data_IF_787213781048
#
_entry.id   IF_787213781048
#
_cell.length_a   1.000
_cell.length_b   1.000
_cell.length_c   1.000
_cell.angle_alpha   90.00
_cell.angle_beta   90.00
_cell.angle_gamma   90.00
#
_symmetry.space_group_name_H-M   'P 1'
#
loop_
_entity.id
_entity.type
_entity.pdbx_description
1 polymer ?
#
# COMPACT_ATOMS: atom_id res chain seq x y z
N UNK A 1 50.38 -29.25 -47.16
CA UNK A 1 51.73 -29.20 -45.94
C UNK A 1 51.79 -27.56 -45.82
N UNK A 2 51.64 -26.79 -44.65
CA UNK A 2 51.72 -25.58 -44.06
C UNK A 2 51.96 -24.63 -45.04
N UNK A 3 51.30 -23.35 -44.97
CA UNK A 3 51.57 -22.32 -45.26
C UNK A 3 51.09 -21.09 -44.04
N UNK A 4 51.27 -20.75 -42.85
CA UNK A 4 52.33 -19.53 -42.97
C UNK A 4 51.20 -18.28 -42.98
N UNK A 5 51.23 -17.55 -41.68
CA UNK A 5 50.32 -16.67 -40.94
C UNK A 5 51.28 -15.53 -41.89
N UNK A 6 50.18 -14.29 -42.35
CA UNK A 6 50.42 -13.24 -41.64
C UNK A 6 49.28 -12.57 -40.73
N UNK A 7 50.43 -11.73 -39.36
CA UNK A 7 49.66 -11.02 -38.60
C UNK A 7 49.42 -9.73 -39.43
N UNK A 8 48.31 -9.08 -38.76
CA UNK A 8 47.90 -7.93 -38.65
C UNK A 8 47.70 -7.20 -37.33
N UNK A 9 49.01 -6.44 -37.10
CA UNK A 9 49.36 -4.96 -36.31
C UNK A 9 48.14 -4.03 -36.25
N UNK A 10 48.24 -3.23 -35.34
CA UNK A 10 46.92 -2.89 -35.02
C UNK A 10 46.79 -1.27 -35.54
N UNK A 11 45.44 -0.99 -35.73
CA UNK A 11 44.57 0.29 -36.13
C UNK A 11 43.29 0.18 -35.69
N UNK A 12 43.26 0.42 -34.48
CA UNK A 12 41.76 0.50 -33.64
C UNK A 12 41.44 2.31 -33.75
N UNK A 13 40.99 2.29 -34.58
CA UNK A 13 39.74 3.26 -35.24
C UNK A 13 38.39 3.27 -34.75
N UNK A 14 38.11 3.75 -33.42
CA UNK A 14 37.02 3.83 -32.49
C UNK A 14 35.70 3.34 -32.97
N UNK A 15 34.98 2.61 -31.97
CA UNK A 15 33.40 2.41 -32.27
C UNK A 15 33.03 2.67 -31.01
N UNK A 16 32.35 3.65 -30.53
CA UNK A 16 31.70 3.86 -29.17
C UNK A 16 30.32 3.64 -29.79
N UNK A 17 29.93 2.45 -29.35
CA UNK A 17 28.30 2.43 -29.64
C UNK A 17 27.95 2.01 -28.12
N UNK A 18 27.28 3.21 -27.14
CA UNK A 18 26.68 3.15 -26.09
C UNK A 18 24.98 2.95 -26.67
N UNK A 19 25.02 2.06 -25.89
CA UNK A 19 23.82 1.03 -25.61
C UNK A 19 23.06 1.69 -24.34
N UNK A 20 21.61 2.32 -25.29
CA UNK A 20 20.11 2.20 -25.01
C UNK A 20 19.76 2.62 -23.53
N UNK A 21 19.44 3.91 -23.45
CA UNK A 21 18.61 4.64 -22.56
C UNK A 21 17.13 4.13 -22.42
N UNK A 22 16.82 3.51 -22.06
CA UNK A 22 14.95 3.32 -21.92
C UNK A 22 14.22 4.08 -20.88
N UNK A 23 14.71 4.89 -21.38
CA UNK A 23 13.61 6.01 -20.84
C UNK A 23 12.47 5.55 -20.60
N UNK A 24 12.01 4.72 -19.20
CA UNK A 24 10.18 4.32 -18.82
C UNK A 24 10.01 5.08 -18.50
N UNK A 25 9.26 5.91 -19.10
CA UNK A 25 8.40 7.31 -18.54
C UNK A 25 7.24 7.45 -19.29
N UNK A 26 6.28 6.64 -19.17
CA UNK A 26 4.62 6.74 -19.65
C UNK A 26 3.72 5.80 -18.83
N UNK A 27 3.44 6.14 -17.50
CA UNK A 27 2.28 5.59 -16.66
C UNK A 27 1.79 6.45 -16.12
N UNK A 28 1.52 7.14 -16.15
CA UNK A 28 0.69 8.25 -15.02
C UNK A 28 0.10 9.25 -16.11
N UNK A 29 -0.62 8.44 -16.90
CA UNK A 29 -2.45 9.14 -17.01
C UNK A 29 -2.77 8.38 -18.08
N UNK A 30 -3.82 6.78 -17.80
CA UNK A 30 -4.60 6.30 -18.50
C UNK A 30 -6.41 6.85 -17.88
N UNK A 31 -6.83 8.07 -18.27
CA UNK A 31 -8.00 8.26 -18.30
C UNK A 31 -8.65 7.32 -18.15
N UNK A 32 -9.92 7.32 -17.21
CA UNK A 32 -10.89 6.22 -17.18
C UNK A 32 -11.94 5.81 -17.81
N UNK A 33 -11.59 4.97 -18.48
CA UNK A 33 -13.00 4.16 -19.69
C UNK A 33 -13.67 3.63 -18.42
N UNK A 34 -15.55 3.90 -18.99
CA UNK A 34 -16.24 3.12 -17.96
C UNK A 34 -16.29 1.93 -17.80
N UNK A 35 -15.08 0.72 -17.97
CA UNK A 35 -14.81 -0.49 -17.73
C UNK A 35 -13.62 -0.39 -16.90
N UNK A 36 -13.42 0.94 -16.12
CA UNK A 36 -11.90 1.33 -16.00
C UNK A 36 -11.15 -0.16 -15.09
N UNK A 37 -9.91 0.03 -15.36
CA UNK A 37 -8.42 -0.63 -14.42
C UNK A 37 -8.66 -0.17 -13.05
N UNK A 38 -8.74 -1.00 -11.85
CA UNK A 38 -8.53 -0.45 -10.51
C UNK A 38 -7.03 -0.12 -10.46
N UNK A 39 -6.73 1.03 -9.80
CA UNK A 39 -5.71 1.71 -9.73
C UNK A 39 -4.58 0.94 -8.66
N UNK A 40 -5.12 -0.20 -7.85
CA UNK A 40 -4.59 -1.34 -7.43
C UNK A 40 -4.33 -2.67 -8.42
N UNK A 41 -2.75 -2.84 -7.80
CA UNK A 41 -2.53 -4.21 -8.78
C UNK A 41 -3.42 -5.06 -8.38
N UNK A 42 -4.01 -5.87 -9.04
CA UNK A 42 -4.76 -6.55 -8.82
C UNK A 42 -4.32 -8.56 -8.67
N UNK A 43 -2.67 -8.43 -9.35
CA UNK A 43 -1.97 -9.99 -8.69
C UNK A 43 -2.04 -9.85 -7.15
N UNK A 44 -1.79 -8.65 -6.56
CA UNK A 44 -1.62 -8.61 -5.14
C UNK A 44 -2.77 -8.37 -4.29
N UNK A 45 -4.23 -8.14 -5.02
CA UNK A 45 -5.59 -7.87 -4.32
C UNK A 45 -5.55 -9.95 -4.36
N UNK A 46 -5.60 -9.94 -5.42
CA UNK A 46 -5.94 -11.90 -5.66
C UNK A 46 -4.88 -12.56 -4.35
N UNK A 47 -3.68 -12.33 -4.10
CA UNK A 47 -2.59 -12.80 -3.47
C UNK A 47 -2.81 -12.62 -2.04
N UNK A 48 -3.57 -11.82 -1.78
CA UNK A 48 -3.87 -10.99 -0.10
C UNK A 48 -5.36 -11.92 0.37
N UNK A 49 -6.16 -12.10 -0.74
CA UNK A 49 -7.74 -12.56 -0.74
C UNK A 49 -7.41 -13.88 -0.45
N UNK A 50 -6.27 -14.42 -1.28
CA UNK A 50 -6.39 -16.09 -0.46
C UNK A 50 -4.90 -16.25 -0.09
N UNK A 51 -4.47 -15.61 0.89
CA UNK A 51 -3.85 -15.67 2.36
C UNK A 51 -5.06 -16.36 3.25
N UNK A 52 -6.03 -16.39 2.69
CA UNK A 52 -7.04 -16.26 4.27
C UNK A 52 -7.66 -18.41 3.40
N UNK A 53 -7.25 -18.96 4.44
CA UNK A 53 -7.32 -20.73 4.11
C UNK A 53 -8.76 -21.29 3.38
N UNK A 54 -9.63 -20.06 4.08
CA UNK A 54 -10.79 -20.53 3.05
C UNK A 54 -11.23 -20.23 2.26
N UNK A 55 -10.18 -19.25 1.43
CA UNK A 55 -10.54 -19.34 -0.23
C UNK A 55 -9.81 -19.82 -1.56
N UNK A 56 -10.38 -21.14 -1.81
CA UNK A 56 -9.72 -22.17 -2.68
C UNK A 56 -9.32 -21.76 -4.15
N UNK A 57 -10.55 -20.32 -4.47
CA UNK A 57 -11.02 -20.05 -5.53
C UNK A 57 -11.89 -18.35 -5.87
N UNK A 58 -11.44 -17.89 -6.94
CA UNK A 58 -12.03 -16.77 -6.83
C UNK A 58 -12.11 -16.36 -8.46
N UNK A 59 -13.27 -15.78 -8.63
CA UNK A 59 -13.30 -15.28 -10.23
C UNK A 59 -12.97 -13.99 -10.36
N UNK A 60 -13.13 -13.66 -11.71
CA UNK A 60 -12.40 -12.66 -12.37
C UNK A 60 -13.46 -11.74 -11.79
N UNK A 61 -14.65 -11.63 -11.67
CA UNK A 61 -15.26 -10.41 -11.22
C UNK A 61 -15.44 -10.11 -9.95
N UNK A 62 -15.56 -10.71 -8.72
CA UNK A 62 -14.92 -10.77 -7.59
C UNK A 62 -13.58 -10.06 -7.24
N UNK A 63 -12.69 -10.44 -8.05
CA UNK A 63 -11.71 -10.14 -8.12
C UNK A 63 -11.30 -8.23 -8.31
N UNK A 64 -12.14 -8.04 -9.04
CA UNK A 64 -12.21 -6.89 -10.05
C UNK A 64 -12.89 -5.56 -9.09
N UNK A 65 -14.16 -6.35 -8.33
CA UNK A 65 -15.52 -5.43 -7.33
C UNK A 65 -14.20 -5.37 -6.13
N UNK A 66 -13.58 -6.34 -5.39
CA UNK A 66 -12.43 -6.02 -4.46
C UNK A 66 -11.85 -5.20 -4.72
N UNK A 67 -11.07 -5.33 -5.37
CA UNK A 67 -10.17 -3.88 -6.22
C UNK A 67 -10.93 -2.94 -5.92
N UNK A 68 -11.54 -2.60 -6.79
CA UNK A 68 -12.33 -1.14 -6.57
C UNK A 68 -12.86 -0.76 -4.94
N UNK A 69 -13.55 -1.60 -4.13
CA UNK A 69 -14.05 -1.76 -3.08
C UNK A 69 -13.23 -1.13 -2.46
N UNK A 70 -11.79 -1.69 -2.67
CA UNK A 70 -10.81 -1.41 -1.82
C UNK A 70 -9.71 0.15 -1.72
N UNK A 71 -9.95 0.84 -3.25
CA UNK A 71 -9.72 1.92 -3.68
C UNK A 71 -10.54 2.91 -2.93
N UNK A 72 -11.94 2.57 -3.41
CA UNK A 72 -12.84 3.41 -2.47
C UNK A 72 -12.92 3.40 -1.23
N UNK A 73 -12.47 2.41 -0.19
CA UNK A 73 -12.29 1.99 1.09
C UNK A 73 -11.55 3.15 1.68
N UNK A 74 -10.13 2.98 0.69
CA UNK A 74 -8.87 3.85 1.27
C UNK A 74 -9.44 5.33 0.74
N UNK A 75 -9.85 5.81 -0.17
CA UNK A 75 -10.20 7.12 0.18
C UNK A 75 -11.23 7.53 1.16
N UNK A 76 -12.66 6.51 1.27
CA UNK A 76 -13.37 7.00 2.22
C UNK A 76 -13.03 7.09 3.53
N UNK A 77 -11.80 6.13 3.92
CA UNK A 77 -10.99 6.63 5.68
C UNK A 77 -10.31 7.40 5.62
N UNK A 78 -9.73 8.00 4.30
CA UNK A 78 -8.58 9.06 4.46
C UNK A 78 -9.79 10.42 4.41
N UNK A 79 -10.84 10.10 3.55
CA UNK A 79 -12.08 11.58 4.00
C UNK A 79 -12.21 11.50 5.16
N UNK A 80 -12.80 10.67 5.74
CA UNK A 80 -13.53 10.67 7.56
C UNK A 80 -12.39 10.92 8.28
N UNK A 81 -11.50 10.67 8.13
CA UNK A 81 -10.48 11.12 8.59
C UNK A 81 -10.30 12.51 9.19
N UNK A 82 -9.57 12.95 7.46
CA UNK A 82 -9.55 14.37 7.63
C UNK A 82 -10.44 15.49 7.88
N UNK A 83 -11.91 14.89 7.87
CA UNK A 83 -13.17 15.75 8.23
C UNK A 83 -13.33 15.95 9.47
N UNK A 84 -12.50 14.65 10.63
CA UNK A 84 -13.22 14.93 12.24
C UNK A 84 -11.54 15.55 12.31
N UNK A 85 -10.40 15.18 11.65
CA UNK A 85 -9.23 16.07 11.57
C UNK A 85 -9.30 17.92 12.44
N UNK A 86 -9.12 17.88 13.00
CA UNK A 86 -8.75 19.90 13.63
C UNK A 86 -7.91 20.16 12.83
N UNK A 87 -7.27 19.72 11.97
CA UNK A 87 -6.17 20.39 11.16
C UNK A 87 -6.45 20.06 9.18
N UNK A 88 -6.65 21.57 8.60
CA UNK A 88 -7.01 21.66 7.43
C UNK A 88 -5.54 21.62 6.18
N UNK A 89 -4.84 21.02 6.75
CA UNK A 89 -3.57 20.95 5.78
C UNK A 89 -3.45 19.86 5.81
N UNK A 90 -2.96 18.40 7.10
CA UNK A 90 -2.51 17.86 6.89
C UNK A 90 -3.53 17.27 7.61
N UNK A 91 -3.39 15.29 7.08
CA UNK A 91 -3.80 14.62 8.21
C UNK A 91 -2.99 13.64 9.17
N UNK A 92 -3.52 13.22 9.78
CA UNK A 92 -2.42 12.59 10.68
C UNK A 92 -2.48 11.30 11.23
N UNK A 93 -1.87 10.49 12.49
CA UNK A 93 -2.23 8.77 12.74
C UNK A 93 -3.16 9.56 13.51
N UNK A 94 -3.23 10.19 14.41
CA UNK A 94 -4.27 10.34 15.37
C UNK A 94 -5.73 10.07 14.46
N UNK A 95 -5.59 11.02 13.67
CA UNK A 95 -7.20 11.51 13.16
C UNK A 95 -7.72 10.27 13.09
N UNK A 96 -6.94 9.05 11.84
CA UNK A 96 -7.46 8.32 11.73
C UNK A 96 -7.77 7.23 12.77
N UNK A 97 -7.03 7.30 14.01
CA UNK A 97 -6.98 6.12 15.40
C UNK A 97 -7.78 6.80 15.67
N UNK A 98 -8.49 8.38 15.58
CA UNK A 98 -9.89 8.25 16.60
C UNK A 98 -11.07 7.91 15.96
N UNK A 99 -11.30 8.61 14.29
CA UNK A 99 -12.11 7.59 13.43
C UNK A 99 -12.50 6.08 13.40
N UNK A 100 -11.24 5.49 13.44
CA UNK A 100 -10.88 3.74 13.85
C UNK A 100 -12.12 3.35 14.73
N UNK A 101 -11.50 4.67 16.30
CA UNK A 101 -12.17 3.79 17.65
C UNK A 101 -13.62 4.12 17.67
N UNK A 102 -13.98 5.43 16.95
CA UNK A 102 -15.47 6.20 16.87
C UNK A 102 -16.43 5.11 16.01
N UNK A 103 -16.00 4.56 14.31
CA UNK A 103 -16.74 4.04 14.18
C UNK A 103 -16.96 2.23 13.85
N UNK A 104 -18.40 2.43 14.19
CA UNK A 104 -18.48 0.51 14.50
C UNK A 104 -18.14 -0.21 13.25
N UNK A 105 -18.12 0.19 12.07
CA UNK A 105 -18.06 -0.35 10.67
C UNK A 105 -16.06 -0.07 10.29
N UNK A 106 -15.48 -0.05 11.24
CA UNK A 106 -13.74 0.25 10.89
C UNK A 106 -13.73 -0.33 12.45
N UNK A 107 -14.28 -1.56 13.22
CA UNK A 107 -14.18 -1.95 14.35
C UNK A 107 -12.53 -2.88 13.56
N UNK A 108 -12.84 -3.69 12.97
CA UNK A 108 -11.77 -4.81 11.93
C UNK A 108 -10.54 -3.95 11.77
N UNK A 109 -10.30 -2.64 11.87
CA UNK A 109 -8.82 -2.34 12.07
C UNK A 109 -8.33 -1.87 13.53
N UNK A 110 -8.47 -2.17 14.77
CA UNK A 110 -8.75 -1.31 16.11
C UNK A 110 -7.45 -2.56 16.06
N UNK A 111 -6.86 -3.54 15.74
CA UNK A 111 -5.54 -3.99 16.02
C UNK A 111 -4.38 -3.60 14.81
N UNK A 112 -4.83 -2.79 13.89
CA UNK A 112 -3.78 -2.26 12.98
C UNK A 112 -3.64 -0.74 13.20
N UNK A 113 -5.01 -0.18 13.94
CA UNK A 113 -4.86 1.18 14.33
C UNK A 113 -5.25 1.97 15.24
N UNK A 114 -4.24 0.91 16.41
CA UNK A 114 -4.51 1.21 17.84
C UNK A 114 -4.53 3.12 17.99
N UNK A 115 -5.58 3.58 19.43
CA UNK A 115 -5.12 4.38 19.89
C UNK A 115 -3.80 4.62 20.77
N UNK A 116 -3.01 5.58 20.54
CA UNK A 116 -1.92 5.99 21.56
C UNK A 116 -2.19 6.30 22.70
N UNK A 117 -1.65 5.52 24.03
CA UNK A 117 -1.92 5.84 25.46
C UNK A 117 -0.96 6.42 25.77
N UNK A 118 -0.46 7.25 26.76
CA UNK A 118 1.22 7.22 27.57
C UNK A 118 0.67 6.30 28.68
N UNK A 119 2.28 6.13 28.60
CA UNK A 119 2.35 5.32 29.73
C UNK A 119 2.09 5.54 30.75
N UNK A 120 2.08 6.71 31.43
CA UNK A 120 1.74 7.57 32.44
C UNK A 120 0.59 7.67 32.47
N UNK A 121 -0.74 7.25 31.87
CA UNK A 121 -1.89 7.76 31.85
C UNK A 121 -2.71 6.21 31.96
N UNK A 122 -1.83 5.08 31.41
CA UNK A 122 -1.98 3.84 31.25
C UNK A 122 -1.18 3.29 33.17
N UNK A 123 -0.45 4.00 32.97
CA UNK A 123 -0.27 3.81 34.81
C UNK A 123 -1.16 4.00 35.96
N UNK A 124 -1.90 5.24 35.26
CA UNK A 124 -2.42 5.66 36.50
C UNK A 124 -3.96 4.65 36.12
N UNK A 125 -4.49 4.37 35.05
CA UNK A 125 -5.85 3.97 35.13
C UNK A 125 -5.85 2.16 35.57
N UNK A 126 -4.29 1.61 35.44
CA UNK A 126 -3.97 0.48 36.59
C UNK A 126 -4.43 0.39 37.73
N UNK A 127 -3.96 1.93 38.73
CA UNK A 127 -3.38 2.16 40.07
C UNK A 127 -5.30 2.52 40.34
N UNK A 128 -5.99 3.37 39.45
CA UNK A 128 -7.15 3.42 39.81
C UNK A 128 -8.37 2.15 39.66
N UNK A 129 -8.40 1.76 38.44
CA UNK A 129 -8.50 0.02 38.61
C UNK A 129 -8.60 -0.95 40.05
N UNK A 130 -7.16 -0.82 40.63
CA UNK A 130 -6.64 -2.19 41.97
C UNK A 130 -7.90 -1.19 42.79
N UNK A 131 -7.25 0.26 43.21
CA UNK A 131 -8.26 0.86 44.08
C UNK A 131 -10.11 0.56 43.81
N UNK A 132 -10.41 0.35 42.66
CA UNK A 132 -11.72 -0.01 42.71
C UNK A 132 -12.00 -1.01 43.13
N UNK A 133 -11.70 -2.28 42.80
CA UNK A 133 -12.13 -3.19 43.15
C UNK A 133 -11.75 -3.72 44.76
N UNK A 134 -10.66 -3.48 45.62
CA UNK A 134 -10.79 -3.24 46.83
C UNK A 134 -11.86 -2.61 47.47
N UNK A 135 -12.80 -2.05 47.14
CA UNK A 135 -14.50 -1.73 47.68
C UNK A 135 -15.44 -2.30 46.97
#
# INVERSE_FOLDING_TARGET
>A
MRKLQPEVIPGFSGLKQSKGSTTNRSRFNKMASPGGSTSLPLSRVKTIMKSSPEVSSISQEALHLTGKATELFIQALARFSYQQSGDKTALHYRDLAEVVNSEETLQFLHDIVPRKIKAKDYLKSLRDADASEEQ
#
